data_IF_393580459847
#
_entry.id   IF_393580459847
#
_cell.length_a   1.000
_cell.length_b   1.000
_cell.length_c   1.000
_cell.angle_alpha   90.00
_cell.angle_beta   90.00
_cell.angle_gamma   90.00
#
_symmetry.space_group_name_H-M   'P 1'
#
loop_
_entity.id
_entity.type
_entity.pdbx_description
1 polymer ?
#
# COMPACT_ATOMS: atom_id res chain seq x y z
N UNK A 1 -10.10 -2.56 25.86
CA UNK A 1 -9.37 -1.45 26.57
C UNK A 1 -7.92 -1.93 25.57
N UNK A 2 -7.32 -3.08 26.03
CA UNK A 2 -6.14 -3.38 25.06
C UNK A 2 -6.49 -3.14 23.88
N UNK A 3 -7.37 -3.63 23.12
CA UNK A 3 -7.27 -4.17 21.31
C UNK A 3 -7.20 -2.69 21.39
N UNK A 4 -8.45 -1.64 21.66
CA UNK A 4 -8.16 -0.45 21.45
C UNK A 4 -6.54 0.82 21.19
N UNK A 5 -6.18 0.42 22.46
CA UNK A 5 -4.56 1.03 22.67
C UNK A 5 -3.65 0.28 21.20
N UNK A 6 -3.97 -0.86 21.00
CA UNK A 6 -3.37 -1.46 20.14
C UNK A 6 -4.07 -0.86 18.31
N UNK A 7 -4.89 -1.04 18.29
CA UNK A 7 -5.78 -0.66 17.30
C UNK A 7 -5.18 0.75 16.77
N UNK A 8 -5.16 2.04 18.18
CA UNK A 8 -4.57 3.03 18.18
C UNK A 8 -3.13 3.14 17.78
N UNK A 9 -2.14 2.56 18.35
CA UNK A 9 -0.72 2.25 17.79
C UNK A 9 -0.50 2.03 16.56
N UNK A 10 -1.55 1.23 15.54
CA UNK A 10 -1.40 0.51 14.14
C UNK A 10 -1.71 2.04 13.53
N UNK A 11 -2.83 2.72 13.95
CA UNK A 11 -3.07 3.71 13.35
C UNK A 11 -2.18 4.99 13.05
N UNK A 12 -1.73 4.92 14.36
CA UNK A 12 -0.79 5.90 14.59
C UNK A 12 0.94 5.83 13.37
N UNK A 13 1.43 4.00 13.26
CA UNK A 13 1.94 3.86 12.24
C UNK A 13 1.32 4.09 11.50
N UNK A 14 0.46 3.39 10.96
CA UNK A 14 0.18 3.47 9.46
C UNK A 14 0.04 5.84 8.59
N UNK A 15 -0.27 6.30 9.87
CA UNK A 15 -0.30 7.97 9.67
C UNK A 15 1.05 8.21 9.41
N UNK A 16 2.31 7.91 10.16
CA UNK A 16 3.39 8.20 10.34
C UNK A 16 3.89 7.52 9.18
N UNK A 17 3.80 6.79 8.43
CA UNK A 17 4.30 6.12 7.37
C UNK A 17 3.57 6.33 6.03
N UNK A 18 2.26 7.21 6.56
CA UNK A 18 1.63 8.09 5.04
C UNK A 18 2.31 8.84 4.70
N UNK A 19 3.03 9.98 5.79
CA UNK A 19 3.46 11.29 5.74
C UNK A 19 5.06 10.76 5.14
N UNK A 20 5.89 9.97 5.81
CA UNK A 20 7.21 9.51 4.99
C UNK A 20 7.36 9.25 3.94
N UNK A 21 5.96 8.06 3.53
CA UNK A 21 5.88 8.01 1.98
C UNK A 21 5.49 9.15 1.32
N UNK A 22 4.66 9.86 1.37
CA UNK A 22 4.55 11.22 0.84
C UNK A 22 5.51 11.77 0.23
N UNK A 23 6.75 12.02 0.83
CA UNK A 23 8.02 12.78 0.91
C UNK A 23 8.70 12.00 -0.47
N UNK A 24 8.36 10.80 -1.28
CA UNK A 24 8.74 10.02 -1.91
C UNK A 24 9.93 9.45 -1.33
N UNK A 25 10.70 9.60 -0.32
CA UNK A 25 11.63 8.91 -0.05
C UNK A 25 11.74 7.58 0.77
N UNK A 26 10.60 7.05 1.15
CA UNK A 26 10.01 5.93 1.50
C UNK A 26 9.69 4.31 0.93
N UNK A 27 10.82 4.21 0.08
CA UNK A 27 10.72 2.79 -0.84
C UNK A 27 10.43 1.43 -0.37
N UNK A 28 11.80 1.87 0.82
CA UNK A 28 11.89 0.65 1.36
C UNK A 28 10.35 0.07 2.38
N UNK A 29 9.53 0.95 2.20
CA UNK A 29 7.92 0.39 3.05
C UNK A 29 7.37 -0.15 1.69
N UNK A 30 7.56 -0.02 0.32
CA UNK A 30 6.62 -0.75 -0.16
C UNK A 30 7.14 -1.81 -0.98
N UNK A 31 6.80 -2.82 -0.28
CA UNK A 31 7.57 -4.35 -0.64
C UNK A 31 8.23 -4.87 -1.56
N UNK A 32 6.76 -4.31 -2.92
CA UNK A 32 6.97 -5.06 -4.19
C UNK A 32 8.21 -4.21 -4.80
N UNK A 33 8.65 -3.01 -4.51
CA UNK A 33 9.26 -2.42 -5.00
C UNK A 33 11.22 -2.59 -4.13
N UNK A 34 10.83 -3.14 -2.36
CA UNK A 34 11.77 -3.09 -1.92
C UNK A 34 12.65 -4.25 -1.71
N UNK A 35 11.62 -5.50 -2.26
CA UNK A 35 12.36 -6.96 -2.63
C UNK A 35 13.90 -6.68 -4.37
N UNK A 36 13.04 -5.64 -4.95
CA UNK A 36 13.86 -5.67 -6.36
C UNK A 36 15.26 -5.13 -6.44
N UNK A 37 16.25 -5.22 -7.54
CA UNK A 37 17.57 -5.13 -7.35
C UNK A 37 17.50 -3.13 -7.77
N UNK A 38 18.05 -2.30 -6.74
CA UNK A 38 18.40 -0.33 -7.40
C UNK A 38 17.98 -0.29 -8.22
N UNK A 39 19.35 -0.99 -9.18
CA UNK A 39 19.12 -0.65 -10.65
C UNK A 39 17.91 -1.26 -11.24
N UNK A 40 17.43 -2.44 -11.00
CA UNK A 40 16.21 -2.74 -11.96
C UNK A 40 14.55 -2.07 -12.02
N UNK A 41 14.73 -1.59 -10.15
CA UNK A 41 13.67 -0.94 -9.79
C UNK A 41 13.54 0.80 -10.53
N UNK A 42 14.72 1.38 -10.61
CA UNK A 42 14.66 2.53 -11.12
C UNK A 42 14.14 2.42 -12.56
N UNK A 43 15.06 1.98 -13.06
CA UNK A 43 15.03 2.05 -14.37
C UNK A 43 13.59 1.35 -14.81
N UNK A 44 12.52 0.54 -13.84
CA UNK A 44 11.05 -0.19 -14.48
C UNK A 44 10.18 0.37 -13.80
N UNK A 45 10.38 1.11 -13.10
CA UNK A 45 9.10 1.89 -11.38
C UNK A 45 9.65 3.54 -11.68
N UNK A 46 8.36 3.84 -11.48
CA UNK A 46 8.74 5.74 -11.20
C UNK A 46 8.52 4.99 -9.44
N UNK A 47 10.34 5.10 -8.88
CA UNK A 47 9.78 5.51 -7.34
C UNK A 47 9.11 6.22 -6.34
N UNK A 48 9.37 7.50 -7.31
CA UNK A 48 9.07 8.59 -6.22
C UNK A 48 7.24 8.34 -6.38
N UNK A 49 6.66 8.39 -7.86
CA UNK A 49 5.63 8.38 -7.53
C UNK A 49 4.64 6.81 -7.24
N UNK A 50 5.33 5.87 -7.35
CA UNK A 50 4.82 4.93 -6.15
C UNK A 50 5.12 4.70 -4.63
N UNK A 51 6.04 5.47 -4.58
CA UNK A 51 5.98 6.04 -2.85
C UNK A 51 5.21 6.52 -2.84
N UNK A 52 4.00 7.85 -3.45
CA UNK A 52 2.79 8.51 -2.83
C UNK A 52 2.08 7.90 -2.91
N UNK A 53 1.85 7.03 -3.97
CA UNK A 53 0.78 6.12 -3.81
C UNK A 53 0.79 5.22 -2.72
N UNK A 54 1.82 4.36 -2.39
CA UNK A 54 1.73 3.61 -1.50
C UNK A 54 1.44 4.34 0.10
N UNK A 55 2.21 5.89 0.41
CA UNK A 55 1.30 6.75 1.10
C UNK A 55 0.02 7.17 1.28
N UNK A 56 -0.88 7.24 0.01
CA UNK A 56 -1.98 7.27 0.33
C UNK A 56 -2.97 5.72 0.52
N UNK A 57 -2.26 5.21 0.09
CA UNK A 57 -2.77 3.72 1.14
C UNK A 57 -2.57 3.85 2.38
N UNK A 58 -1.46 3.82 2.83
CA UNK A 58 -1.05 4.05 4.36
C UNK A 58 -2.05 5.05 4.48
N UNK A 59 -2.44 6.20 4.44
CA UNK A 59 -3.20 6.77 4.84
C UNK A 59 -4.81 6.73 5.13
N UNK A 60 -5.32 5.67 4.08
CA UNK A 60 -6.63 5.68 3.94
C UNK A 60 -6.64 4.29 5.04
N UNK A 61 -5.80 3.48 4.99
CA UNK A 61 -5.88 2.39 6.13
C UNK A 61 -5.59 2.66 7.22
N UNK A 62 -4.71 3.68 7.74
CA UNK A 62 -4.54 4.80 8.68
C UNK A 62 -6.33 5.42 9.44
N UNK A 63 -6.83 5.78 8.80
CA UNK A 63 -8.09 6.02 8.88
C UNK A 63 -8.92 5.16 8.53
N UNK A 64 -9.11 3.90 8.11
CA UNK A 64 -9.88 3.06 8.26
C UNK A 64 -10.27 2.56 9.33
N UNK A 65 -8.73 2.07 10.00
CA UNK A 65 -8.50 1.80 11.59
C UNK A 65 -8.93 2.54 12.28
N UNK A 66 -8.73 3.80 12.68
CA UNK A 66 -9.43 4.95 13.66
C UNK A 66 -11.20 4.77 13.92
N UNK A 67 -11.59 4.62 12.10
CA UNK A 67 -12.81 4.34 12.00
C UNK A 67 -13.49 2.95 12.72
N UNK A 68 -12.95 1.66 12.41
CA UNK A 68 -13.05 0.33 13.25
C UNK A 68 -13.16 0.84 14.94
N UNK A 69 -11.87 1.48 15.21
CA UNK A 69 -11.83 1.50 16.57
C UNK A 69 -12.89 2.19 17.03
N UNK A 70 -13.27 3.23 16.99
CA UNK A 70 -14.41 4.30 16.89
C UNK A 70 -15.92 3.65 16.90
N UNK A 71 -16.13 2.67 16.06
CA UNK A 71 -17.11 1.88 15.92
C UNK A 71 -16.87 0.93 17.07
N UNK A 72 -15.73 0.50 17.38
CA UNK A 72 -16.02 -0.81 18.36
C UNK A 72 -16.13 -0.01 19.77
N UNK A 73 -15.89 1.15 19.98
CA UNK A 73 -15.88 1.57 21.06
C UNK A 73 -17.40 2.20 21.29
N UNK A 74 -17.67 2.91 20.58
CA UNK A 74 -19.32 2.95 19.79
C UNK A 74 -20.29 1.85 20.46
N UNK A 75 -20.05 0.51 19.82
CA UNK A 75 -20.13 -0.58 20.26
C UNK A 75 -20.34 -1.26 21.71
N UNK A 76 -19.37 -1.14 22.00
CA UNK A 76 -18.90 -1.52 23.76
C UNK A 76 -20.14 -0.22 24.20
N UNK A 77 -19.65 0.96 24.41
CA UNK A 77 -20.88 1.81 25.19
C UNK A 77 -22.71 1.71 24.85
N UNK A 78 -22.79 1.31 23.96
CA UNK A 78 -24.12 1.08 23.37
C UNK A 78 -24.72 -0.10 24.40
N UNK A 79 -24.01 -1.28 24.29
CA UNK A 79 -24.61 -2.44 24.93
C UNK A 79 -24.63 -3.50 23.86
N UNK A 80 -24.51 -3.37 22.42
CA UNK A 80 -24.78 -4.01 21.27
C UNK A 80 -24.51 -5.55 21.81
N UNK A 81 -25.39 -6.49 21.12
CA UNK A 81 -25.46 -7.77 21.33
C UNK A 81 -24.38 -8.46 20.86
N UNK A 82 -23.02 -9.06 21.51
CA UNK A 82 -22.28 -10.18 21.13
C UNK A 82 -22.18 -10.14 19.43
N UNK A 83 -22.95 -11.04 18.91
CA UNK A 83 -23.24 -11.23 17.63
C UNK A 83 -22.87 -10.11 16.42
N UNK A 84 -22.67 -8.76 16.92
CA UNK A 84 -22.39 -7.70 15.91
C UNK A 84 -20.86 -7.89 16.01
N UNK A 85 -20.01 -8.42 16.46
CA UNK A 85 -18.81 -8.23 16.79
C UNK A 85 -17.86 -9.42 14.99
N UNK A 86 -18.67 -10.21 15.46
CA UNK A 86 -18.38 -11.21 13.66
C UNK A 86 -18.41 -10.53 12.62
N UNK A 87 -19.73 -9.97 12.37
CA UNK A 87 -19.51 -8.78 11.66
C UNK A 87 -18.86 -8.22 11.33
N UNK A 88 -18.23 -7.19 12.17
CA UNK A 88 -17.45 -6.46 11.89
C UNK A 88 -16.04 -6.76 12.00
N UNK A 89 -15.38 -7.79 12.44
CA UNK A 89 -14.49 -8.48 12.01
C UNK A 89 -14.23 -8.92 10.92
N UNK A 90 -15.42 -9.30 9.99
CA UNK A 90 -15.01 -9.71 8.78
C UNK A 90 -15.00 -8.88 7.62
N UNK A 91 -15.59 -7.53 8.27
CA UNK A 91 -15.56 -6.54 7.35
C UNK A 91 -14.39 -5.45 7.50
N UNK A 92 -13.34 -5.72 8.82
CA UNK A 92 -12.17 -5.36 8.74
C UNK A 92 -11.29 -6.00 7.93
N UNK A 93 -11.37 -7.59 7.90
CA UNK A 93 -10.31 -8.24 7.19
C UNK A 93 -10.88 -8.14 5.74
N UNK A 94 -11.88 -8.07 5.13
CA UNK A 94 -12.23 -7.91 3.56
C UNK A 94 -11.62 -6.92 3.52
N UNK A 95 -11.82 -5.21 4.08
CA UNK A 95 -11.36 -4.18 4.17
C UNK A 95 -9.54 -3.54 3.56
N UNK A 96 -8.94 -4.55 4.90
CA UNK A 96 -7.34 -4.90 4.65
C UNK A 96 -7.59 -5.53 3.65
N UNK A 97 -7.62 -7.03 3.27
CA UNK A 97 -7.45 -7.78 2.30
C UNK A 97 -7.77 -6.72 0.47
N UNK A 98 -9.00 -5.89 0.51
CA UNK A 98 -9.36 -5.80 -0.53
C UNK A 98 -7.97 -4.45 -0.49
N UNK A 99 -7.97 -3.16 0.20
CA UNK A 99 -7.05 -2.49 0.17
C UNK A 99 -5.60 -2.62 -0.40
N UNK A 100 -4.96 -3.65 0.01
CA UNK A 100 -3.31 -4.63 -0.15
C UNK A 100 -3.92 -4.96 -1.65
N UNK A 101 -4.89 -5.67 -2.24
CA UNK A 101 -4.85 -5.95 -3.56
C UNK A 101 -5.23 -4.62 -4.63
N UNK A 102 -5.65 -4.02 -4.05
CA UNK A 102 -5.93 -2.24 -4.53
C UNK A 102 -4.54 -1.63 -4.88
N UNK A 103 -3.55 -1.65 -3.48
CA UNK A 103 -2.52 -1.53 -3.53
C UNK A 103 -1.66 -1.76 -4.37
N UNK A 104 -1.62 -3.18 -4.57
CA UNK A 104 -0.68 -3.35 -5.31
C UNK A 104 -0.98 -3.69 -7.22
N UNK A 105 -2.45 -3.41 -7.16
CA UNK A 105 -2.98 -3.10 -8.66
C UNK A 105 -2.99 -1.83 -9.47
N UNK A 106 -2.16 -1.31 -8.38
CA UNK A 106 -2.80 0.74 -8.31
C UNK A 106 -0.80 1.06 -9.09
N UNK A 107 -0.19 0.43 -8.08
CA UNK A 107 1.01 0.57 -8.71
C UNK A 107 1.67 -0.14 -9.47
N UNK A 108 1.35 -1.58 -9.88
CA UNK A 108 1.34 -2.04 -11.12
C UNK A 108 0.91 -1.67 -12.46
N UNK A 109 -0.36 -0.82 -12.22
CA UNK A 109 -0.95 -0.30 -13.75
C UNK A 109 -0.08 1.13 -13.58
N UNK A 110 0.30 1.89 -13.09
CA UNK A 110 0.06 3.45 -13.04
C UNK A 110 1.69 3.89 -12.56
N UNK A 111 1.98 2.92 -11.71
CA UNK A 111 3.65 2.96 -11.52
C UNK A 111 4.84 2.59 -11.98
N UNK A 112 4.41 1.50 -13.10
CA UNK A 112 5.49 0.81 -14.05
C UNK A 112 5.60 1.62 -15.19
N UNK A 113 6.98 1.82 -15.44
CA UNK A 113 7.41 2.74 -16.71
C UNK A 113 7.50 1.38 -17.56
N UNK A 114 7.30 1.67 -18.70
CA UNK A 114 6.80 0.98 -19.75
C UNK A 114 8.32 1.05 -20.37
N UNK A 115 9.34 -0.28 -19.88
CA UNK A 115 10.79 -0.50 -20.71
C UNK A 115 10.29 -0.47 -22.02
N UNK A 116 10.97 -0.15 -23.18
CA UNK A 116 10.82 -0.12 -24.47
C UNK A 116 11.45 -1.81 -24.30
N UNK A 117 11.55 -2.48 -25.25
CA UNK A 117 11.49 -3.97 -25.07
C UNK A 117 12.84 -4.56 -25.14
N UNK A 118 13.61 -4.77 -24.73
CA UNK A 118 15.57 -4.98 -24.77
C UNK A 118 15.16 -5.71 -26.49
N UNK A 119 15.95 -4.69 -27.42
CA UNK A 119 15.49 -5.12 -28.82
C UNK A 119 16.16 -6.77 -29.18
N UNK A 120 15.00 -7.50 -29.52
CA UNK A 120 15.20 -8.97 -30.20
C UNK A 120 16.12 -8.57 -31.20
N UNK A 121 16.95 -9.80 -30.86
CA UNK A 121 18.31 -10.17 -31.81
C UNK A 121 17.84 -10.40 -32.90
N UNK A 122 19.04 -9.27 -34.05
CA UNK A 122 19.79 -9.79 -35.16
C UNK A 122 18.77 -9.58 -36.67
N UNK A 123 19.44 -8.58 -37.35
CA UNK A 123 19.52 -9.03 -38.74
C UNK A 123 20.29 -7.57 -39.39
N UNK A 124 21.32 -7.88 -40.40
CA UNK A 124 22.82 -6.92 -40.58
C UNK A 124 22.28 -6.11 -41.83
N UNK A 125 23.36 -4.90 -41.66
CA UNK A 125 23.44 -4.33 -42.64
C UNK A 125 24.53 -3.37 -43.10
N UNK A 126 25.96 -4.22 -43.52
CA UNK A 126 27.19 -3.69 -44.19
C UNK A 126 26.61 -2.49 -44.66
N UNK A 127 27.13 -1.29 -44.39
CA UNK A 127 27.55 -0.24 -45.48
C UNK A 127 29.20 0.48 -45.59
N UNK A 128 30.28 0.04 -46.24
CA UNK A 128 30.95 0.46 -46.38
C UNK A 128 31.06 2.07 -47.06
N UNK A 129 31.49 2.85 -46.52
CA UNK A 129 32.25 3.98 -47.49
C UNK A 129 33.34 4.68 -46.94
#
# INVERSE_FOLDING_TARGET
MTEIAIGGLVAAACLISAVVLFSGHGVFMVATLNRMDPAERDASYDVPRACRATGVFALVAGVAVLAFIALKYAALTAYLPEAVLPAYTVAMIAAIVGTLVWSVSHIEKHCKREVPAKGGKGKGKTRRR
#
